data_IF_891600628626
#
_entry.id   IF_891600628626
#
_cell.length_a   1.000
_cell.length_b   1.000
_cell.length_c   1.000
_cell.angle_alpha   90.00
_cell.angle_beta   90.00
_cell.angle_gamma   90.00
#
_symmetry.space_group_name_H-M   'P 1'
#
loop_
_entity.id
_entity.type
_entity.pdbx_description
1 polymer ?
#
# COMPACT_ATOMS: atom_id res chain seq x y z
N UNK A 1 42.00 36.40 1.74
CA UNK A 1 40.99 35.90 1.80
C UNK A 1 40.90 35.50 3.39
N UNK A 2 40.84 35.54 4.21
CA UNK A 2 40.79 34.77 5.70
C UNK A 2 40.19 33.86 5.83
N UNK A 3 40.25 32.43 5.63
CA UNK A 3 39.11 31.65 5.91
C UNK A 3 38.96 31.50 7.56
N UNK A 4 37.35 32.08 7.72
CA UNK A 4 36.71 31.13 8.99
C UNK A 4 36.46 30.16 9.08
N UNK A 5 36.28 29.05 10.38
CA UNK A 5 36.62 27.96 10.15
C UNK A 5 35.12 28.00 11.28
N UNK A 6 34.34 27.87 11.25
CA UNK A 6 32.83 27.55 12.09
C UNK A 6 32.76 26.29 12.62
N UNK A 7 32.80 26.09 14.09
CA UNK A 7 32.42 24.61 13.96
C UNK A 7 31.65 24.60 14.79
N UNK A 8 29.84 23.55 14.37
CA UNK A 8 28.94 23.52 15.16
C UNK A 8 29.16 22.38 15.73
N UNK A 9 28.20 22.45 17.14
CA UNK A 9 28.11 21.30 17.30
C UNK A 9 26.89 20.63 16.80
N UNK A 10 26.70 18.85 16.77
CA UNK A 10 25.52 18.35 16.39
C UNK A 10 24.51 18.40 16.90
N UNK A 11 23.28 18.40 16.45
CA UNK A 11 22.25 18.10 17.11
C UNK A 11 21.59 19.60 17.38
N UNK A 12 20.29 19.50 17.78
CA UNK A 12 18.97 20.18 17.77
C UNK A 12 19.13 20.74 19.30
N UNK A 13 19.08 22.20 19.66
CA UNK A 13 18.81 22.96 21.17
C UNK A 13 17.20 23.18 21.04
N UNK A 14 16.54 22.55 21.31
CA UNK A 14 15.51 22.99 21.81
C UNK A 14 14.88 23.74 22.96
N UNK A 15 16.04 23.39 23.80
CA UNK A 15 15.82 23.64 25.67
C UNK A 15 16.03 24.93 26.08
N UNK A 16 16.76 25.44 25.03
CA UNK A 16 17.37 26.69 25.25
C UNK A 16 17.13 27.48 24.65
N UNK A 17 17.58 29.09 24.87
CA UNK A 17 16.99 30.30 24.18
C UNK A 17 18.13 30.43 22.79
N UNK A 18 17.91 31.27 21.77
CA UNK A 18 18.53 31.14 20.66
C UNK A 18 20.03 31.58 21.11
N UNK A 19 20.03 32.48 22.05
CA UNK A 19 21.56 32.98 22.44
C UNK A 19 21.91 31.83 23.19
N UNK A 20 21.36 31.02 24.08
CA UNK A 20 21.96 30.76 25.25
C UNK A 20 22.16 28.54 24.66
N UNK A 21 21.99 28.78 23.39
CA UNK A 21 22.36 27.26 22.45
C UNK A 21 23.32 27.66 21.29
N UNK A 22 24.59 28.53 21.72
CA UNK A 22 26.03 28.42 21.27
C UNK A 22 26.47 28.00 20.46
N UNK A 23 26.64 27.58 19.14
CA UNK A 23 27.37 26.76 18.41
C UNK A 23 26.50 25.25 17.91
N UNK A 24 24.94 25.69 18.13
CA UNK A 24 23.88 24.44 17.91
C UNK A 24 22.79 24.67 16.96
N UNK A 25 22.15 24.16 16.41
CA UNK A 25 21.06 24.24 15.95
C UNK A 25 19.83 24.24 16.86
N UNK A 26 18.91 25.18 16.51
CA UNK A 26 17.69 25.77 17.40
C UNK A 26 16.45 25.06 16.62
N UNK A 27 16.33 24.99 15.32
CA UNK A 27 15.83 24.37 14.56
C UNK A 27 16.17 23.68 13.13
N UNK A 28 15.97 22.73 12.55
CA UNK A 28 15.87 22.26 11.22
C UNK A 28 14.83 21.19 10.74
N UNK A 29 14.75 21.24 9.58
CA UNK A 29 14.22 20.54 8.86
C UNK A 29 14.51 19.96 7.88
N UNK A 30 14.31 18.46 7.34
CA UNK A 30 15.36 17.58 6.57
C UNK A 30 16.58 17.42 6.84
N UNK A 31 16.90 17.41 8.12
CA UNK A 31 18.60 17.33 8.36
C UNK A 31 18.68 16.86 9.13
N UNK A 32 19.59 15.33 8.64
CA UNK A 32 20.52 14.60 9.79
C UNK A 32 21.59 15.39 9.95
N UNK A 33 21.91 14.94 11.23
CA UNK A 33 23.46 14.84 11.53
C UNK A 33 24.55 13.58 11.20
N UNK A 34 25.97 14.22 10.31
CA UNK A 34 26.46 12.99 10.35
C UNK A 34 27.95 13.44 9.96
N UNK A 35 28.89 12.27 11.33
CA UNK A 35 30.25 13.07 11.54
C UNK A 35 30.12 14.21 11.64
N UNK A 36 29.13 14.85 12.62
CA UNK A 36 29.40 16.05 13.20
C UNK A 36 28.75 17.06 12.26
N UNK A 37 28.46 16.87 10.83
CA UNK A 37 27.99 17.98 10.34
C UNK A 37 26.63 17.75 9.59
N UNK A 38 26.03 18.92 9.63
CA UNK A 38 24.38 18.63 8.75
C UNK A 38 24.53 18.35 7.16
N UNK A 39 23.46 17.10 7.24
CA UNK A 39 23.39 16.41 6.23
C UNK A 39 22.07 16.45 5.44
N UNK A 40 21.98 17.25 4.36
CA UNK A 40 20.17 17.59 4.07
C UNK A 40 19.89 15.66 3.95
N UNK A 41 18.63 15.20 4.54
CA UNK A 41 17.86 13.69 4.23
C UNK A 41 17.14 14.03 2.69
N UNK A 42 17.55 13.42 2.21
CA UNK A 42 17.08 13.46 0.88
C UNK A 42 15.16 13.42 0.70
N UNK A 43 14.70 13.29 0.09
CA UNK A 43 13.50 13.02 -0.69
C UNK A 43 12.88 11.98 -0.36
N UNK A 44 11.73 11.61 -0.07
CA UNK A 44 11.17 10.07 -0.01
C UNK A 44 10.59 9.96 -1.54
N UNK A 45 10.94 8.17 -1.65
CA UNK A 45 10.29 8.00 -3.03
C UNK A 45 9.23 6.96 -2.23
N UNK A 46 8.51 6.42 -3.34
CA UNK A 46 7.46 5.88 -2.67
C UNK A 46 8.56 4.20 -3.22
N UNK A 47 7.61 3.58 -2.31
CA UNK A 47 8.59 2.12 -2.63
C UNK A 47 7.73 0.72 -3.56
N UNK A 48 6.71 1.23 -3.47
CA UNK A 48 4.88 0.51 -4.06
C UNK A 48 4.94 1.37 -5.14
N UNK A 49 4.59 1.40 -6.26
CA UNK A 49 4.10 2.00 -7.60
C UNK A 49 2.97 1.69 -8.23
N UNK A 50 2.26 0.14 -7.46
CA UNK A 50 0.52 0.21 -7.50
C UNK A 50 0.16 0.92 -6.42
N UNK A 51 -0.85 1.25 -7.01
CA UNK A 51 -2.44 1.58 -6.04
C UNK A 51 -2.98 0.47 -5.14
N UNK A 52 -2.53 0.88 -3.64
CA UNK A 52 -2.94 0.18 -2.74
C UNK A 52 -4.89 0.52 -2.92
N UNK A 53 -5.57 -0.49 -2.47
CA UNK A 53 -7.03 -0.56 -2.69
C UNK A 53 -7.44 -0.20 -1.62
N UNK A 54 -8.36 0.43 -0.89
CA UNK A 54 -8.61 0.71 0.73
C UNK A 54 -7.56 1.39 1.90
N UNK A 55 -7.93 1.12 2.64
CA UNK A 55 -7.03 2.09 3.61
C UNK A 55 -5.84 0.79 4.36
N UNK A 56 -5.08 1.49 4.44
CA UNK A 56 -3.88 0.90 5.40
C UNK A 56 -3.50 0.96 6.88
N UNK A 57 -4.38 -0.23 7.42
CA UNK A 57 -4.54 -0.09 8.70
C UNK A 57 -3.47 -0.60 9.62
N UNK A 58 -2.94 -1.58 8.91
CA UNK A 58 -1.27 -2.24 9.75
C UNK A 58 -0.35 -2.56 8.58
N UNK A 59 1.15 -2.56 8.79
CA UNK A 59 2.07 -3.30 8.28
C UNK A 59 3.06 -3.90 8.99
N UNK A 60 3.27 -5.02 8.32
CA UNK A 60 4.11 -5.97 9.06
C UNK A 60 5.36 -6.57 8.28
N UNK A 61 6.68 -6.44 8.50
CA UNK A 61 7.91 -6.51 7.87
C UNK A 61 8.48 -8.03 8.29
N UNK A 62 8.77 -9.28 7.49
CA UNK A 62 9.33 -10.35 7.91
C UNK A 62 10.18 -10.81 7.19
N UNK A 63 10.94 -11.65 6.99
CA UNK A 63 12.07 -12.16 6.81
C UNK A 63 11.67 -13.56 6.84
N UNK A 64 11.77 -14.46 5.96
CA UNK A 64 12.00 -15.55 5.58
C UNK A 64 13.05 -16.72 5.92
N UNK A 65 12.93 -17.89 6.22
CA UNK A 65 14.13 -18.75 6.24
C UNK A 65 15.12 -18.41 5.44
N UNK A 66 14.76 -18.14 4.43
CA UNK A 66 16.35 -18.35 3.16
C UNK A 66 16.50 -16.24 3.07
N UNK A 67 16.27 -16.20 3.77
CA UNK A 67 16.53 -14.52 3.96
C UNK A 67 16.18 -13.72 3.43
N UNK A 68 14.70 -13.83 2.16
CA UNK A 68 14.02 -13.14 1.78
C UNK A 68 12.89 -12.33 2.39
N UNK A 69 12.99 -10.87 2.09
CA UNK A 69 12.15 -10.03 3.17
C UNK A 69 11.10 -9.32 2.09
N UNK A 70 9.90 -9.54 3.11
CA UNK A 70 8.80 -9.31 2.80
C UNK A 70 8.20 -8.22 4.25
N UNK A 71 7.00 -7.62 2.98
CA UNK A 71 5.87 -6.48 4.10
C UNK A 71 4.38 -6.82 3.76
N UNK A 72 3.87 -7.33 4.41
CA UNK A 72 2.30 -7.69 5.11
C UNK A 72 1.85 -6.42 4.54
N UNK A 73 0.96 -6.01 4.18
CA UNK A 73 0.20 -4.71 4.19
C UNK A 73 -1.52 -5.39 4.25
N UNK A 74 -2.15 -4.89 5.93
CA UNK A 74 -3.25 -5.18 5.92
C UNK A 74 -4.58 -4.18 6.01
N UNK A 75 -5.21 -4.10 4.89
CA UNK A 75 -6.18 -2.57 4.78
C UNK A 75 -7.82 -3.67 5.05
N UNK A 76 -8.50 -2.14 5.08
CA UNK A 76 -9.92 -2.93 5.39
C UNK A 76 -10.42 -3.34 4.36
N UNK A 77 -10.02 -4.11 3.42
CA UNK A 77 -10.41 -4.85 2.43
C UNK A 77 -9.37 -6.14 1.81
N UNK A 78 -8.27 -5.77 1.99
CA UNK A 78 -6.97 -6.85 0.79
C UNK A 78 -6.10 -7.22 2.47
N UNK A 79 -5.43 -8.17 2.07
CA UNK A 79 -4.38 -8.80 2.92
C UNK A 79 -3.24 -8.75 1.50
N UNK A 80 -2.44 -7.76 1.41
CA UNK A 80 -1.17 -8.15 0.34
C UNK A 80 0.09 -7.94 0.99
N UNK A 81 0.54 -8.40 0.12
CA UNK A 81 2.16 -8.99 0.53
C UNK A 81 3.21 -8.56 -0.44
N UNK A 82 4.06 -7.07 -0.22
CA UNK A 82 5.24 -6.53 -0.94
C UNK A 82 6.27 -7.53 -0.89
N UNK A 83 7.13 -8.19 -1.82
CA UNK A 83 8.08 -8.72 -2.27
C UNK A 83 8.97 -8.33 -3.94
N UNK A 84 10.41 -8.13 -3.26
CA UNK A 84 10.77 -8.19 -5.22
C UNK A 84 10.39 -6.88 -6.00
N UNK A 85 9.84 -6.11 -5.22
CA UNK A 85 9.40 -5.01 -5.69
C UNK A 85 7.59 -4.97 -6.56
N UNK A 86 6.81 -6.49 -6.43
CA UNK A 86 5.64 -6.55 -6.77
C UNK A 86 5.00 -6.53 -5.23
N UNK A 87 3.73 -6.42 -6.01
CA UNK A 87 2.45 -6.44 -4.90
C UNK A 87 1.87 -7.41 -5.08
N UNK A 88 1.16 -8.75 -4.66
CA UNK A 88 1.16 -9.80 -4.06
C UNK A 88 -0.64 -9.74 -3.63
N UNK A 89 -1.55 -9.64 -4.10
CA UNK A 89 -3.05 -9.93 -3.03
C UNK A 89 -3.08 -11.34 -2.52
N UNK A 90 -2.95 -11.68 -1.50
CA UNK A 90 -3.18 -12.69 -0.52
C UNK A 90 -4.48 -13.13 0.17
N UNK A 91 -5.25 -12.18 -0.17
CA UNK A 91 -6.87 -12.51 0.97
C UNK A 91 -7.43 -13.65 0.31
N UNK A 92 -8.04 -14.36 1.55
CA UNK A 92 -8.74 -15.07 1.45
C UNK A 92 -9.81 -15.23 0.95
N UNK A 93 -10.30 -16.30 0.30
CA UNK A 93 -11.11 -16.44 -0.88
C UNK A 93 -12.11 -17.25 -0.32
N UNK A 94 -13.48 -17.41 -0.48
CA UNK A 94 -14.73 -17.95 -0.26
C UNK A 94 -14.35 -19.31 -0.78
N UNK A 95 -15.01 -20.40 -0.61
CA UNK A 95 -14.45 -21.72 -1.11
C UNK A 95 -15.27 -21.25 -2.69
N UNK A 96 -14.71 -22.08 -3.58
CA UNK A 96 -15.09 -22.35 -5.13
C UNK A 96 -16.50 -22.07 -5.50
N UNK A 97 -17.44 -21.81 -6.13
CA UNK A 97 -18.52 -21.60 -6.60
C UNK A 97 -18.85 -21.70 -8.16
N UNK A 98 -19.67 -22.76 -9.01
CA UNK A 98 -19.36 -22.67 -10.68
C UNK A 98 -20.69 -22.33 -10.99
N UNK A 99 -21.00 -22.03 -12.31
CA UNK A 99 -22.13 -21.88 -13.19
C UNK A 99 -22.68 -19.83 -12.65
N UNK A 100 -22.03 -19.03 -11.69
CA UNK A 100 -22.37 -17.96 -11.37
C UNK A 100 -22.58 -17.06 -13.27
N UNK A 101 -23.61 -16.43 -13.35
CA UNK A 101 -23.91 -15.40 -14.24
C UNK A 101 -23.38 -14.05 -13.81
N UNK A 102 -22.84 -12.85 -14.47
CA UNK A 102 -22.04 -11.75 -14.60
C UNK A 102 -23.05 -11.15 -15.37
N UNK A 103 -23.43 -9.76 -15.18
CA UNK A 103 -24.14 -8.83 -15.40
C UNK A 103 -23.73 -7.74 -15.01
N UNK A 104 -23.76 -6.60 -16.46
CA UNK A 104 -22.87 -5.21 -16.06
C UNK A 104 -23.78 -4.47 -17.06
N UNK A 105 -24.19 -2.92 -16.31
CA UNK A 105 -24.81 -2.25 -16.49
C UNK A 105 -23.47 -0.97 -16.70
N UNK A 106 -24.12 -0.45 -18.54
CA UNK A 106 -23.40 0.60 -18.92
C UNK A 106 -23.49 1.69 -18.09
N UNK A 107 -22.14 2.59 -17.55
CA UNK A 107 -22.12 3.27 -16.48
C UNK A 107 -22.13 3.07 -15.26
N UNK A 108 -22.07 1.97 -15.03
CA UNK A 108 -22.29 1.74 -13.56
C UNK A 108 -20.66 0.93 -13.44
N UNK A 109 -20.07 1.12 -12.16
CA UNK A 109 -19.14 0.51 -11.21
C UNK A 109 -19.49 -0.49 -10.95
N UNK A 110 -20.53 -0.90 -10.96
CA UNK A 110 -21.12 -2.24 -9.70
C UNK A 110 -21.41 -3.51 -11.03
N UNK A 111 -20.88 -4.34 -10.79
CA UNK A 111 -20.78 -5.57 -11.56
C UNK A 111 -22.14 -6.59 -10.84
N UNK A 112 -23.25 -7.06 -11.09
CA UNK A 112 -24.08 -8.14 -10.34
C UNK A 112 -23.83 -9.30 -10.84
N UNK A 113 -23.76 -10.45 -10.31
CA UNK A 113 -23.16 -11.57 -10.28
C UNK A 113 -24.42 -12.44 -9.58
N UNK A 114 -25.26 -13.30 -10.42
CA UNK A 114 -26.39 -14.06 -10.01
C UNK A 114 -26.14 -15.55 -9.87
N UNK A 115 -26.35 -15.94 -8.94
CA UNK A 115 -25.68 -17.95 -8.41
C UNK A 115 -27.10 -17.83 -7.36
N UNK A 116 -27.49 -18.49 -7.55
CA UNK A 116 -27.95 -19.68 -6.12
C UNK A 116 -27.11 -20.33 -5.19
N UNK A 117 -27.58 -20.30 -3.76
CA UNK A 117 -27.39 -20.71 -2.72
C UNK A 117 -26.24 -20.68 -2.53
N UNK A 118 -25.47 -19.30 -2.48
CA UNK A 118 -23.56 -19.06 -2.98
C UNK A 118 -23.19 -18.61 -1.45
N UNK A 119 -24.12 -18.49 -0.58
CA UNK A 119 -23.77 -17.86 0.74
C UNK A 119 -23.04 -17.20 1.12
N UNK A 120 -22.90 -15.81 0.13
CA UNK A 120 -22.08 -14.92 0.41
C UNK A 120 -22.63 -14.25 1.15
N UNK A 121 -21.88 -13.20 1.66
CA UNK A 121 -22.26 -12.13 2.60
C UNK A 121 -21.59 -10.83 1.63
N UNK A 122 -22.41 -9.47 2.26
CA UNK A 122 -21.96 -8.42 2.10
C UNK A 122 -20.37 -8.37 2.82
N UNK A 123 -19.18 -7.78 2.48
CA UNK A 123 -17.87 -7.83 2.83
C UNK A 123 -16.69 -8.85 2.46
N UNK A 124 -17.49 -10.56 1.85
CA UNK A 124 -16.97 -11.51 1.46
C UNK A 124 -16.01 -11.44 0.24
N UNK A 125 -14.64 -11.94 0.28
CA UNK A 125 -14.10 -11.34 -0.95
C UNK A 125 -14.25 -12.72 -1.66
N UNK A 126 -14.27 -12.58 -2.96
CA UNK A 126 -14.44 -13.54 -4.34
C UNK A 126 -13.17 -13.18 -4.90
N UNK A 127 -12.91 -14.18 -6.07
CA UNK A 127 -11.91 -14.05 -7.04
C UNK A 127 -12.81 -14.92 -7.94
N UNK A 128 -12.57 -14.43 -9.35
CA UNK A 128 -13.11 -14.74 -10.50
C UNK A 128 -12.08 -16.10 -11.18
N UNK A 129 -12.34 -17.28 -11.63
CA UNK A 129 -11.86 -17.86 -12.64
C UNK A 129 -13.05 -18.01 -13.99
N UNK A 130 -11.93 -18.42 -15.77
CA UNK A 130 -13.06 -18.64 -16.43
C UNK A 130 -14.37 -17.94 -16.54
N UNK A 131 -13.97 -16.57 -17.01
CA UNK A 131 -15.35 -16.01 -16.86
C UNK A 131 -15.92 -15.94 -18.16
N UNK A 132 -16.88 -15.70 -18.56
CA UNK A 132 -17.87 -15.39 -19.94
C UNK A 132 -18.90 -14.24 -19.39
N UNK A 133 -18.39 -13.15 -20.13
CA UNK A 133 -19.05 -12.06 -20.48
C UNK A 133 -20.08 -11.97 -21.61
N UNK A 134 -21.25 -10.87 -20.94
CA UNK A 134 -22.54 -10.90 -22.49
C UNK A 134 -21.22 -10.19 -23.02
N UNK A 135 -22.13 -10.06 -24.54
CA UNK A 135 -21.43 -9.50 -25.69
C UNK A 135 -21.70 -7.71 -25.05
N UNK A 136 -21.36 -6.94 -26.03
CA UNK A 136 -21.02 -5.65 -25.99
C UNK A 136 -20.95 -4.84 -24.27
N UNK A 137 -20.43 -5.62 -23.74
CA UNK A 137 -20.31 -5.49 -21.83
C UNK A 137 -19.06 -3.92 -22.09
N UNK A 138 -18.07 -3.88 -23.04
CA UNK A 138 -16.84 -3.25 -22.98
C UNK A 138 -15.42 -3.85 -21.79
N UNK A 139 -16.24 -5.01 -21.30
CA UNK A 139 -14.57 -5.25 -20.34
C UNK A 139 -14.29 -6.86 -21.06
N UNK A 140 -13.28 -7.05 -20.65
CA UNK A 140 -12.66 -8.05 -21.35
C UNK A 140 -12.53 -9.31 -19.73
N UNK A 141 -12.44 -10.46 -20.27
CA UNK A 141 -12.45 -11.34 -18.81
C UNK A 141 -11.05 -11.15 -17.71
N UNK A 142 -10.06 -10.59 -18.46
CA UNK A 142 -8.54 -10.16 -17.57
C UNK A 142 -9.03 -9.08 -16.96
N UNK A 143 -10.22 -8.19 -17.13
CA UNK A 143 -10.56 -7.21 -16.29
C UNK A 143 -11.06 -8.11 -14.74
N UNK A 144 -11.79 -9.07 -14.39
CA UNK A 144 -12.34 -10.23 -13.75
C UNK A 144 -11.68 -10.92 -12.76
N UNK A 145 -10.54 -11.49 -14.33
CA UNK A 145 -9.93 -12.73 -13.72
C UNK A 145 -8.55 -12.38 -12.90
N UNK A 146 -8.26 -13.64 -11.87
CA UNK A 146 -6.62 -13.16 -11.10
C UNK A 146 -7.37 -11.77 -10.63
N UNK A 147 -8.54 -11.36 -9.70
CA UNK A 147 -8.67 -9.91 -9.58
C UNK A 147 -9.56 -10.26 -7.97
N UNK A 148 -9.56 -9.83 -6.75
CA UNK A 148 -10.29 -10.18 -5.78
C UNK A 148 -11.08 -8.96 -5.77
N UNK A 149 -12.66 -9.01 -5.64
CA UNK A 149 -13.55 -8.32 -5.41
C UNK A 149 -13.74 -8.24 -4.33
N UNK A 150 -14.66 -7.50 -3.49
CA UNK A 150 -15.55 -7.26 -2.24
C UNK A 150 -16.98 -7.46 -2.51
N UNK A 151 -17.57 -8.57 -2.14
CA UNK A 151 -19.47 -8.08 -2.26
C UNK A 151 -19.76 -6.86 -1.48
N UNK A 152 -20.27 -6.00 -2.28
CA UNK A 152 -21.06 -5.16 -1.50
C UNK A 152 -22.29 -5.19 -0.89
N UNK A 153 -23.02 -5.95 -1.61
CA UNK A 153 -24.55 -6.41 -1.44
C UNK A 153 -25.03 -7.60 -2.11
N UNK A 154 -25.72 -8.41 -1.26
CA UNK A 154 -26.07 -9.45 -1.47
C UNK A 154 -27.98 -9.43 -1.91
#
# INVERSE_FOLDING_TARGET
MALLDFQFLPGIDKQNTTVGAEQRWVDCDNVRFRYLLPEKVGGWSSLITDTIVGVARRQFAFVDIAGNRYVAIGTDKFLLLYFEGQLHDITPVKAALSGATIATTNGSAICSITKSTHGLVAGDIVQFNSVTLPSGTGYSASDFEDKNFQVTSV
#
